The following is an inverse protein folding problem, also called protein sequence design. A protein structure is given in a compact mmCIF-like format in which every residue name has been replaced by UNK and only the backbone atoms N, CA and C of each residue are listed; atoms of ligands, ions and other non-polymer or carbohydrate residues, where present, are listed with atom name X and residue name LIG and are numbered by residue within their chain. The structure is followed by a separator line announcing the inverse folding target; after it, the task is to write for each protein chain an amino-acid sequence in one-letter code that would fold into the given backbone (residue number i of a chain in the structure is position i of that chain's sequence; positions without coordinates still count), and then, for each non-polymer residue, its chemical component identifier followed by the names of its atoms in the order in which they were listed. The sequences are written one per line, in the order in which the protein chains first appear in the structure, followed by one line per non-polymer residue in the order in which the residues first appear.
data_IF_908266331991
#
_entry.id   IF_908266331991
#
_cell.length_a   1.000
_cell.length_b   1.000
_cell.length_c   1.000
_cell.angle_alpha   90.00
_cell.angle_beta   90.00
_cell.angle_gamma   90.00
#
_symmetry.space_group_name_H-M   'P 1'
#
loop_
_entity.id
_entity.type
_entity.pdbx_description
1 polymer ?
#
# COMPACT_ATOMS: atom_id res chain seq x y z
N UNK A 1 -10.96 7.71 26.08
CA UNK A 1 -9.81 6.99 26.69
C UNK A 1 -8.82 6.54 25.62
N UNK A 2 -7.51 6.58 25.94
CA UNK A 2 -6.42 6.19 25.05
C UNK A 2 -5.22 5.61 25.85
N UNK A 3 -4.30 4.91 25.17
CA UNK A 3 -3.12 4.30 25.79
C UNK A 3 -2.01 5.31 26.15
N UNK A 4 -2.03 6.53 25.59
CA UNK A 4 -1.03 7.58 25.87
C UNK A 4 0.36 7.29 25.28
N UNK A 5 0.43 6.47 24.21
CA UNK A 5 1.66 5.92 23.60
C UNK A 5 1.58 5.94 22.06
N UNK A 6 0.89 6.95 21.52
CA UNK A 6 0.52 7.04 20.10
C UNK A 6 1.45 7.92 19.25
N UNK A 7 2.13 8.91 19.81
CA UNK A 7 2.86 9.92 19.03
C UNK A 7 3.95 9.35 18.10
N UNK A 8 4.68 8.35 18.59
CA UNK A 8 5.74 7.65 17.81
C UNK A 8 5.11 6.90 16.63
N UNK A 9 4.06 6.12 16.89
CA UNK A 9 3.34 5.36 15.85
C UNK A 9 2.62 6.28 14.87
N UNK A 10 2.02 7.39 15.33
CA UNK A 10 1.39 8.40 14.49
C UNK A 10 2.42 9.06 13.54
N UNK A 11 3.62 9.36 14.04
CA UNK A 11 4.72 9.86 13.21
C UNK A 11 5.17 8.81 12.19
N UNK A 12 5.38 7.56 12.61
CA UNK A 12 5.69 6.44 11.70
C UNK A 12 4.58 6.15 10.68
N UNK A 13 3.30 6.36 11.01
CA UNK A 13 2.18 6.25 10.07
C UNK A 13 2.27 7.31 8.96
N UNK A 14 2.49 8.57 9.34
CA UNK A 14 2.63 9.69 8.39
C UNK A 14 3.83 9.50 7.47
N UNK A 15 4.95 9.02 8.02
CA UNK A 15 6.11 8.58 7.24
C UNK A 15 5.78 7.41 6.30
N UNK A 16 5.14 6.37 6.80
CA UNK A 16 4.76 5.17 6.03
C UNK A 16 3.83 5.52 4.87
N UNK A 17 2.95 6.49 5.06
CA UNK A 17 2.11 7.05 4.01
C UNK A 17 2.90 7.82 2.94
N UNK A 18 3.89 8.63 3.33
CA UNK A 18 4.78 9.28 2.36
C UNK A 18 5.62 8.25 1.56
N UNK A 19 6.15 7.23 2.25
CA UNK A 19 6.92 6.12 1.64
C UNK A 19 6.05 5.32 0.67
N UNK A 20 4.82 4.97 1.08
CA UNK A 20 3.82 4.34 0.20
C UNK A 20 3.46 5.22 -1.00
N UNK A 21 3.24 6.52 -0.81
CA UNK A 21 2.92 7.44 -1.91
C UNK A 21 4.05 7.48 -2.94
N UNK A 22 5.31 7.54 -2.51
CA UNK A 22 6.46 7.43 -3.42
C UNK A 22 6.55 6.05 -4.12
N UNK A 23 6.28 4.96 -3.40
CA UNK A 23 6.24 3.60 -3.96
C UNK A 23 5.09 3.40 -4.98
N UNK A 24 3.96 4.09 -4.78
CA UNK A 24 2.84 4.14 -5.71
C UNK A 24 3.16 5.02 -6.94
N UNK A 25 3.95 6.09 -6.80
CA UNK A 25 4.48 6.85 -7.94
C UNK A 25 5.40 5.96 -8.80
N UNK A 26 6.30 5.21 -8.14
CA UNK A 26 7.11 4.13 -8.74
C UNK A 26 6.24 3.13 -9.51
N UNK A 27 5.14 2.69 -8.93
CA UNK A 27 4.19 1.77 -9.57
C UNK A 27 3.56 2.36 -10.85
N UNK A 28 3.12 3.62 -10.82
CA UNK A 28 2.57 4.33 -12.00
C UNK A 28 3.64 4.47 -13.09
N UNK A 29 4.86 4.87 -12.72
CA UNK A 29 6.00 4.97 -13.64
C UNK A 29 6.38 3.61 -14.26
N UNK A 30 6.27 2.52 -13.50
CA UNK A 30 6.52 1.15 -13.96
C UNK A 30 5.41 0.59 -14.86
N UNK A 31 4.15 0.98 -14.65
CA UNK A 31 3.00 0.45 -15.40
C UNK A 31 3.04 0.79 -16.90
N UNK A 32 3.49 1.99 -17.29
CA UNK A 32 3.63 2.35 -18.71
C UNK A 32 4.77 1.58 -19.40
N UNK A 33 5.80 1.20 -18.65
CA UNK A 33 6.96 0.43 -19.11
C UNK A 33 6.68 -1.08 -19.21
N UNK A 34 5.81 -1.60 -18.34
CA UNK A 34 5.58 -3.04 -18.16
C UNK A 34 4.61 -3.67 -19.16
N UNK A 35 3.76 -2.88 -19.82
CA UNK A 35 2.79 -3.36 -20.82
C UNK A 35 1.53 -4.06 -20.25
N UNK A 36 1.41 -4.08 -18.92
CA UNK A 36 0.26 -4.53 -18.13
C UNK A 36 0.16 -3.60 -16.90
N UNK A 37 -1.05 -3.34 -16.37
CA UNK A 37 -1.20 -2.67 -15.07
C UNK A 37 -0.25 -3.26 -14.01
N UNK A 38 0.27 -2.40 -13.13
CA UNK A 38 1.07 -2.79 -11.96
C UNK A 38 0.13 -3.04 -10.78
N UNK A 39 0.59 -3.73 -9.75
CA UNK A 39 -0.19 -3.90 -8.52
C UNK A 39 0.64 -3.89 -7.25
N UNK A 40 -0.03 -3.98 -6.11
CA UNK A 40 0.58 -3.98 -4.78
C UNK A 40 -0.10 -5.04 -3.92
N UNK A 41 0.67 -6.02 -3.50
CA UNK A 41 0.31 -7.04 -2.53
C UNK A 41 0.32 -6.47 -1.11
N UNK A 42 -0.57 -6.97 -0.25
CA UNK A 42 -0.75 -6.54 1.14
C UNK A 42 -1.12 -7.73 2.02
N UNK A 43 -0.47 -7.85 3.19
CA UNK A 43 -0.60 -9.00 4.11
C UNK A 43 -0.36 -8.62 5.59
N UNK A 44 -0.64 -7.37 5.95
CA UNK A 44 -0.45 -6.72 7.27
C UNK A 44 1.03 -6.65 7.71
N UNK A 45 1.68 -7.79 7.98
CA UNK A 45 3.10 -7.87 8.37
C UNK A 45 4.05 -7.45 7.22
N UNK A 46 3.60 -7.56 5.97
CA UNK A 46 4.33 -7.12 4.79
C UNK A 46 3.38 -6.74 3.63
N UNK A 47 3.98 -6.13 2.61
CA UNK A 47 3.37 -5.66 1.37
C UNK A 47 4.48 -5.64 0.30
N UNK A 48 4.15 -5.56 -1.00
CA UNK A 48 5.14 -5.37 -2.08
C UNK A 48 4.49 -5.00 -3.41
N UNK A 49 5.19 -4.19 -4.19
CA UNK A 49 4.80 -3.88 -5.58
C UNK A 49 4.93 -5.16 -6.43
N UNK A 50 4.16 -5.29 -7.52
CA UNK A 50 4.10 -6.46 -8.40
C UNK A 50 3.93 -6.07 -9.87
N UNK A 51 4.44 -6.91 -10.77
CA UNK A 51 4.58 -6.66 -12.22
C UNK A 51 4.28 -7.92 -13.05
N UNK A 52 4.05 -7.81 -14.37
CA UNK A 52 3.94 -8.99 -15.25
C UNK A 52 5.23 -9.82 -15.33
N UNK A 53 5.10 -11.02 -15.90
CA UNK A 53 6.20 -11.91 -16.28
C UNK A 53 5.75 -12.88 -17.38
N UNK A 54 6.71 -13.52 -18.07
CA UNK A 54 6.56 -14.34 -19.30
C UNK A 54 5.96 -13.62 -20.53
N UNK A 55 4.90 -12.85 -20.35
CA UNK A 55 4.24 -12.04 -21.39
C UNK A 55 3.48 -10.85 -20.80
N UNK A 56 3.50 -9.66 -21.45
CA UNK A 56 2.63 -8.53 -21.08
C UNK A 56 1.20 -8.69 -21.62
N UNK A 57 0.98 -9.58 -22.60
CA UNK A 57 -0.27 -9.70 -23.38
C UNK A 57 -1.42 -10.43 -22.65
N UNK A 58 -1.16 -11.00 -21.47
CA UNK A 58 -2.16 -11.70 -20.63
C UNK A 58 -1.84 -11.53 -19.14
N UNK A 59 -2.89 -11.58 -18.31
CA UNK A 59 -2.83 -11.44 -16.83
C UNK A 59 -1.83 -12.43 -16.20
N UNK A 60 -0.74 -11.89 -15.64
CA UNK A 60 0.31 -12.63 -14.93
C UNK A 60 0.99 -11.71 -13.89
N UNK A 61 1.61 -12.30 -12.86
CA UNK A 61 2.20 -11.56 -11.74
C UNK A 61 3.51 -12.15 -11.20
N UNK A 62 4.41 -11.24 -10.80
CA UNK A 62 5.74 -11.47 -10.22
C UNK A 62 5.99 -10.34 -9.19
N UNK A 63 6.60 -10.62 -8.02
CA UNK A 63 6.96 -9.58 -7.05
C UNK A 63 8.05 -8.65 -7.61
N UNK A 64 7.84 -7.33 -7.51
CA UNK A 64 8.79 -6.32 -7.96
C UNK A 64 9.92 -6.12 -6.92
N UNK A 65 10.88 -7.06 -6.92
CA UNK A 65 12.10 -7.02 -6.11
C UNK A 65 13.35 -7.42 -6.92
N UNK A 66 13.31 -7.24 -8.24
CA UNK A 66 14.48 -7.42 -9.12
C UNK A 66 15.66 -6.50 -8.76
N UNK A 67 15.38 -5.36 -8.11
CA UNK A 67 16.38 -4.46 -7.49
C UNK A 67 15.86 -3.70 -6.26
N UNK A 68 14.54 -3.45 -6.16
CA UNK A 68 13.85 -2.93 -4.97
C UNK A 68 13.80 -3.93 -3.78
N UNK A 69 14.74 -4.88 -3.72
CA UNK A 69 14.82 -5.92 -2.70
C UNK A 69 14.87 -5.33 -1.26
N UNK A 70 13.91 -5.70 -0.42
CA UNK A 70 13.69 -5.13 0.93
C UNK A 70 13.53 -3.60 0.99
N UNK A 71 13.13 -2.98 -0.12
CA UNK A 71 12.71 -1.57 -0.24
C UNK A 71 11.25 -1.48 -0.72
N UNK A 72 10.82 -2.44 -1.54
CA UNK A 72 9.42 -2.68 -1.94
C UNK A 72 8.54 -3.15 -0.77
N UNK A 73 9.15 -3.70 0.30
CA UNK A 73 8.47 -4.40 1.39
C UNK A 73 9.01 -4.06 2.79
N UNK A 74 8.12 -4.18 3.80
CA UNK A 74 8.28 -4.15 5.27
C UNK A 74 9.13 -3.04 5.96
N UNK A 75 10.21 -2.54 5.36
CA UNK A 75 11.21 -1.65 5.98
C UNK A 75 10.70 -0.24 6.37
N UNK A 76 9.54 0.18 5.87
CA UNK A 76 9.05 1.57 5.99
C UNK A 76 8.64 1.99 7.42
N UNK A 77 8.47 1.05 8.35
CA UNK A 77 8.02 1.31 9.73
C UNK A 77 8.64 0.37 10.78
N UNK A 78 8.41 0.68 12.06
CA UNK A 78 8.76 -0.15 13.23
C UNK A 78 7.69 -0.08 14.36
N UNK A 79 6.47 0.38 14.03
CA UNK A 79 5.40 0.74 14.97
C UNK A 79 3.97 0.43 14.51
N UNK A 80 3.75 -0.16 13.34
CA UNK A 80 2.42 -0.27 12.73
C UNK A 80 1.95 -1.70 12.40
N UNK A 81 0.63 -1.80 12.24
CA UNK A 81 -0.16 -2.92 11.72
C UNK A 81 -1.09 -2.34 10.66
N UNK A 82 -1.23 -3.02 9.52
CA UNK A 82 -1.90 -2.51 8.31
C UNK A 82 -3.15 -3.36 8.00
N UNK A 83 -4.20 -2.68 7.55
CA UNK A 83 -5.48 -3.27 7.16
C UNK A 83 -6.00 -2.57 5.90
N UNK A 84 -6.81 -3.23 5.07
CA UNK A 84 -7.49 -2.59 3.93
C UNK A 84 -8.86 -3.20 3.59
N UNK A 85 -9.58 -2.53 2.69
CA UNK A 85 -10.92 -2.88 2.16
C UNK A 85 -11.11 -2.23 0.77
N UNK A 86 -11.96 -2.75 -0.13
CA UNK A 86 -12.82 -3.95 -0.01
C UNK A 86 -12.09 -5.29 -0.13
N UNK A 87 -10.81 -5.27 -0.55
CA UNK A 87 -9.89 -6.41 -0.53
C UNK A 87 -9.53 -6.80 0.93
N UNK A 88 -8.57 -7.71 1.13
CA UNK A 88 -8.14 -8.14 2.49
C UNK A 88 -6.62 -8.38 2.57
N UNK A 89 -5.98 -8.12 3.74
CA UNK A 89 -4.57 -8.42 3.95
C UNK A 89 -4.37 -9.95 3.98
N UNK A 90 -3.81 -10.50 2.90
CA UNK A 90 -3.74 -11.94 2.62
C UNK A 90 -2.65 -12.26 1.58
N UNK A 91 -1.89 -13.32 1.83
CA UNK A 91 -0.76 -13.84 1.04
C UNK A 91 -1.16 -14.47 -0.32
N UNK A 92 -2.01 -13.77 -1.08
CA UNK A 92 -2.59 -14.19 -2.35
C UNK A 92 -1.56 -14.40 -3.48
N UNK A 93 -1.95 -15.18 -4.49
CA UNK A 93 -1.20 -15.33 -5.76
C UNK A 93 -1.26 -14.08 -6.66
N UNK A 94 -2.03 -13.06 -6.28
CA UNK A 94 -2.15 -11.77 -6.98
C UNK A 94 -1.98 -10.57 -6.00
N UNK A 95 -1.74 -9.35 -6.49
CA UNK A 95 -1.79 -8.15 -5.65
C UNK A 95 -3.22 -7.85 -5.13
N UNK A 96 -3.31 -7.03 -4.09
CA UNK A 96 -4.58 -6.56 -3.48
C UNK A 96 -4.99 -5.15 -3.96
N UNK A 97 -4.10 -4.42 -4.64
CA UNK A 97 -4.36 -3.12 -5.30
C UNK A 97 -3.78 -3.15 -6.73
N UNK A 98 -4.38 -2.44 -7.69
CA UNK A 98 -3.92 -2.40 -9.11
C UNK A 98 -3.94 -0.96 -9.65
N UNK A 99 -2.96 -0.63 -10.49
CA UNK A 99 -2.58 0.69 -11.01
C UNK A 99 -2.44 0.64 -12.54
N UNK A 100 -3.15 1.53 -13.25
CA UNK A 100 -3.01 1.66 -14.71
C UNK A 100 -1.83 2.57 -15.11
N UNK A 101 -1.39 2.42 -16.34
CA UNK A 101 -0.30 3.20 -16.96
C UNK A 101 -0.58 4.71 -17.02
N UNK A 102 -1.85 5.10 -17.07
CA UNK A 102 -2.33 6.49 -17.09
C UNK A 102 -2.40 7.14 -15.69
N UNK A 103 -2.19 6.36 -14.61
CA UNK A 103 -2.28 6.82 -13.22
C UNK A 103 -3.64 6.63 -12.56
N UNK A 104 -4.59 5.97 -13.23
CA UNK A 104 -5.85 5.53 -12.64
C UNK A 104 -5.58 4.36 -11.70
N UNK A 105 -6.24 4.36 -10.55
CA UNK A 105 -6.00 3.43 -9.44
C UNK A 105 -7.31 2.77 -9.02
N UNK A 106 -7.29 1.45 -8.86
CA UNK A 106 -8.44 0.64 -8.44
C UNK A 106 -8.91 1.07 -7.04
N UNK A 107 -10.16 1.55 -6.83
CA UNK A 107 -10.65 2.05 -5.56
C UNK A 107 -10.46 1.10 -4.35
N UNK A 108 -9.95 1.63 -3.25
CA UNK A 108 -9.76 0.96 -1.95
C UNK A 108 -9.56 1.96 -0.81
N UNK A 109 -9.48 1.47 0.43
CA UNK A 109 -9.07 2.24 1.61
C UNK A 109 -8.12 1.39 2.46
N UNK A 110 -7.08 2.02 3.01
CA UNK A 110 -5.94 1.39 3.68
C UNK A 110 -5.71 2.11 5.03
N UNK A 111 -5.74 1.37 6.14
CA UNK A 111 -5.75 1.86 7.50
C UNK A 111 -4.52 1.38 8.28
N UNK A 112 -4.00 2.23 9.17
CA UNK A 112 -2.79 1.98 9.96
C UNK A 112 -3.08 2.10 11.46
N UNK A 113 -2.68 1.07 12.22
CA UNK A 113 -2.90 0.97 13.66
C UNK A 113 -1.59 0.73 14.41
N UNK A 114 -1.42 1.39 15.56
CA UNK A 114 -0.25 1.33 16.43
C UNK A 114 -0.06 -0.09 16.99
N UNK A 115 1.01 -0.76 16.59
CA UNK A 115 1.33 -2.13 17.00
C UNK A 115 1.52 -2.31 18.52
N UNK A 116 1.75 -1.22 19.27
CA UNK A 116 1.92 -1.24 20.73
C UNK A 116 0.60 -1.14 21.53
N UNK A 117 -0.51 -0.70 20.92
CA UNK A 117 -1.75 -0.36 21.61
C UNK A 117 -3.01 -0.89 20.93
N UNK A 118 -2.99 -1.05 19.60
CA UNK A 118 -4.12 -1.43 18.75
C UNK A 118 -4.92 -0.23 18.22
N UNK A 119 -4.57 1.01 18.61
CA UNK A 119 -5.30 2.22 18.23
C UNK A 119 -4.96 2.70 16.79
N UNK A 120 -5.96 3.11 15.98
CA UNK A 120 -5.70 3.68 14.65
C UNK A 120 -5.07 5.08 14.74
N UNK A 121 -4.14 5.39 13.84
CA UNK A 121 -3.47 6.70 13.75
C UNK A 121 -3.82 7.44 12.47
N UNK A 122 -3.98 6.69 11.38
CA UNK A 122 -4.08 7.21 10.03
C UNK A 122 -4.82 6.23 9.11
N UNK A 123 -5.47 6.77 8.09
CA UNK A 123 -6.08 6.01 6.99
C UNK A 123 -5.82 6.74 5.67
N UNK A 124 -5.78 6.00 4.58
CA UNK A 124 -5.56 6.45 3.20
C UNK A 124 -6.72 5.95 2.34
N UNK A 125 -7.16 6.75 1.37
CA UNK A 125 -8.41 6.51 0.60
C UNK A 125 -8.21 6.74 -0.89
N UNK A 126 -8.74 5.83 -1.72
CA UNK A 126 -8.66 5.84 -3.18
C UNK A 126 -10.06 5.79 -3.81
N UNK A 127 -10.29 6.63 -4.83
CA UNK A 127 -11.60 6.79 -5.50
C UNK A 127 -11.52 6.73 -7.03
N UNK A 128 -10.35 6.39 -7.60
CA UNK A 128 -10.19 6.15 -9.05
C UNK A 128 -8.86 6.60 -9.67
N UNK A 129 -8.08 7.48 -9.02
CA UNK A 129 -6.88 8.08 -9.61
C UNK A 129 -5.87 8.59 -8.56
N UNK A 130 -4.60 8.68 -8.96
CA UNK A 130 -3.46 9.13 -8.17
C UNK A 130 -3.55 10.58 -7.62
N UNK A 131 -3.08 10.86 -6.38
CA UNK A 131 -2.64 9.92 -5.33
C UNK A 131 -3.81 9.61 -4.36
N UNK A 132 -3.59 8.74 -3.36
CA UNK A 132 -4.55 8.53 -2.27
C UNK A 132 -4.65 9.76 -1.37
N UNK A 133 -5.80 9.86 -0.69
CA UNK A 133 -6.14 10.93 0.25
C UNK A 133 -5.89 10.47 1.69
N UNK A 134 -5.00 11.18 2.41
CA UNK A 134 -4.63 10.91 3.79
C UNK A 134 -5.65 11.53 4.77
N UNK A 135 -5.91 10.82 5.87
CA UNK A 135 -6.78 11.27 6.97
C UNK A 135 -6.22 10.82 8.33
N UNK A 136 -6.39 11.65 9.37
CA UNK A 136 -6.10 11.25 10.75
C UNK A 136 -7.16 10.24 11.21
N UNK A 137 -6.70 9.19 11.89
CA UNK A 137 -7.47 8.00 12.25
C UNK A 137 -8.39 7.51 11.12
N UNK A 138 -9.69 7.84 11.14
CA UNK A 138 -10.69 7.47 10.11
C UNK A 138 -11.59 8.66 9.71
N UNK A 139 -11.13 9.89 9.95
CA UNK A 139 -11.94 11.13 9.85
C UNK A 139 -12.64 11.39 8.50
N UNK A 140 -12.18 10.79 7.39
CA UNK A 140 -12.84 10.84 6.07
C UNK A 140 -13.22 9.45 5.50
N UNK A 141 -13.18 8.40 6.33
CA UNK A 141 -13.34 6.98 5.90
C UNK A 141 -14.31 6.21 6.84
N UNK A 142 -15.63 6.46 6.74
CA UNK A 142 -16.67 5.74 7.49
C UNK A 142 -16.53 4.21 7.46
#
# INVERSE_FOLDING_TARGET
MAYGREDVANTRARETAARFTAALELAIDRATLSGQPVGIHFSDSAWRIMVPGKTPSAWRWVPLQEDAADESQNDWDEELSIHLQPFKPDDSNQPQVVILADGQITPFSLLMANAGTGEPLLTLVCSGSWPLDQTLARDTRP
#
